data_IF_458417458888
#
_entry.id   IF_458417458888
#
_cell.length_a   1.000
_cell.length_b   1.000
_cell.length_c   1.000
_cell.angle_alpha   90.00
_cell.angle_beta   90.00
_cell.angle_gamma   90.00
#
_symmetry.space_group_name_H-M   'P 1'
#
loop_
_entity.id
_entity.type
_entity.pdbx_description
1 polymer ?
#
# COMPACT_ATOMS: atom_id res chain seq x y z
N UNK A 1 28.49 -9.18 -9.03
CA UNK A 1 28.56 -7.67 -8.53
C UNK A 1 29.20 -7.54 -6.84
N UNK A 2 30.24 -6.90 -6.71
CA UNK A 2 30.87 -6.83 -5.21
C UNK A 2 30.31 -5.50 -4.78
N UNK A 3 29.53 -4.96 -4.56
CA UNK A 3 29.19 -3.75 -4.28
C UNK A 3 27.73 -3.66 -4.41
N UNK A 4 26.43 -4.76 -4.46
CA UNK A 4 25.43 -4.52 -5.01
C UNK A 4 24.74 -5.55 -3.62
N UNK A 5 23.91 -4.62 -3.07
CA UNK A 5 22.87 -5.33 -2.18
C UNK A 5 21.62 -5.39 -2.55
N UNK A 6 20.98 -6.63 -2.29
CA UNK A 6 19.61 -6.78 -2.93
C UNK A 6 18.57 -7.46 -1.45
N UNK A 7 17.96 -6.38 -1.61
CA UNK A 7 17.25 -6.49 0.20
C UNK A 7 15.76 -7.22 -0.68
N UNK A 8 15.22 -7.88 0.05
CA UNK A 8 13.60 -8.30 -0.21
C UNK A 8 12.76 -8.50 1.47
N UNK A 9 11.76 -8.55 1.22
CA UNK A 9 10.76 -8.30 2.79
C UNK A 9 9.69 -9.39 2.41
N UNK A 10 9.33 -10.28 3.57
CA UNK A 10 8.45 -10.71 3.79
C UNK A 10 6.48 -9.94 4.01
N UNK A 11 7.53 -8.70 4.27
CA UNK A 11 5.71 -7.84 4.31
C UNK A 11 4.85 -7.42 3.35
N UNK A 12 4.80 -8.27 2.41
CA UNK A 12 3.98 -7.91 0.93
C UNK A 12 3.80 -8.75 0.37
N UNK A 13 4.57 -9.42 -0.75
CA UNK A 13 4.33 -10.99 -1.13
C UNK A 13 4.35 -11.69 -0.74
N UNK A 14 4.74 -11.51 0.45
CA UNK A 14 4.19 -13.10 1.62
C UNK A 14 3.13 -12.89 2.51
N UNK A 15 2.26 -11.32 2.72
CA UNK A 15 1.40 -10.97 3.26
C UNK A 15 1.47 -11.41 4.72
N UNK A 16 3.09 -11.11 5.06
CA UNK A 16 3.54 -10.63 6.27
C UNK A 16 4.31 -9.47 7.13
N UNK A 17 2.99 -8.46 6.84
CA UNK A 17 3.69 -7.59 7.24
C UNK A 17 3.68 -7.33 8.61
N UNK A 18 2.98 -7.65 9.43
CA UNK A 18 3.16 -8.10 11.26
C UNK A 18 4.43 -8.89 11.80
N UNK A 19 5.17 -9.47 10.66
CA UNK A 19 6.25 -10.72 11.69
C UNK A 19 7.27 -9.46 10.99
N UNK A 20 8.08 -8.69 10.35
CA UNK A 20 8.91 -7.89 10.50
C UNK A 20 9.94 -8.73 10.27
N UNK A 21 9.81 -9.26 9.40
CA UNK A 21 11.14 -10.52 8.27
C UNK A 21 11.82 -9.40 7.19
N UNK A 22 12.90 -9.35 6.58
CA UNK A 22 13.48 -9.28 5.77
C UNK A 22 15.00 -10.07 5.46
N UNK A 23 15.68 -10.23 4.78
CA UNK A 23 16.73 -10.85 4.58
C UNK A 23 17.63 -9.77 2.80
N UNK A 24 19.13 -9.64 3.10
CA UNK A 24 19.96 -9.37 2.67
C UNK A 24 20.35 -10.33 1.76
N UNK A 25 20.66 -10.24 0.33
CA UNK A 25 22.04 -11.32 -0.25
C UNK A 25 22.95 -9.95 -1.34
N UNK A 26 24.10 -10.53 -1.01
CA UNK A 26 25.28 -9.65 -1.41
C UNK A 26 26.15 -10.68 -1.19
N UNK A 27 27.52 -9.93 -2.17
CA UNK A 27 28.65 -10.54 -1.63
C UNK A 27 29.39 -10.73 -0.55
N UNK A 28 29.92 -11.43 -0.23
CA UNK A 28 30.48 -12.38 1.34
C UNK A 28 31.18 -10.98 1.74
N UNK A 29 31.94 -10.09 1.15
CA UNK A 29 32.56 -8.67 1.64
C UNK A 29 31.69 -8.22 1.74
N UNK A 30 30.63 -7.73 1.73
CA UNK A 30 29.57 -7.00 2.26
C UNK A 30 28.96 -7.07 3.17
N UNK A 31 28.63 -8.48 3.52
CA UNK A 31 27.87 -8.49 4.83
C UNK A 31 29.01 -9.11 5.61
N UNK A 32 30.39 -9.04 5.81
CA UNK A 32 31.10 -9.31 6.84
C UNK A 32 31.50 -7.80 7.68
N UNK A 33 31.00 -7.18 6.79
CA UNK A 33 30.69 -5.06 7.09
C UNK A 33 29.17 -5.49 7.90
N UNK A 34 28.54 -5.94 7.53
CA UNK A 34 27.05 -6.21 7.48
C UNK A 34 26.78 -6.76 9.14
N UNK A 35 27.75 -7.92 9.40
CA UNK A 35 27.37 -8.89 10.31
C UNK A 35 28.18 -8.53 11.71
N UNK A 36 29.38 -7.39 11.74
CA UNK A 36 29.53 -6.40 12.52
C UNK A 36 29.02 -5.86 13.41
N UNK A 37 27.88 -5.20 13.05
CA UNK A 37 26.80 -4.48 13.09
C UNK A 37 25.66 -4.61 13.45
N UNK A 38 25.08 -5.88 13.38
CA UNK A 38 23.98 -6.61 13.48
C UNK A 38 24.22 -6.96 14.83
N UNK A 39 22.47 -7.15 15.20
CA UNK A 39 22.42 -7.31 16.68
C UNK A 39 22.83 -8.91 16.44
N UNK A 40 22.93 -9.32 18.06
CA UNK A 40 23.14 -10.74 18.20
C UNK A 40 21.52 -11.35 17.87
N UNK A 41 20.40 -10.94 18.39
CA UNK A 41 19.41 -11.79 18.47
C UNK A 41 18.12 -10.13 17.75
N UNK A 42 18.51 -10.20 16.64
CA UNK A 42 17.61 -9.03 15.60
C UNK A 42 16.43 -9.68 15.47
N UNK A 43 15.89 -10.77 15.11
CA UNK A 43 15.05 -11.95 14.45
C UNK A 43 14.44 -12.94 16.18
N UNK A 44 13.13 -13.01 16.08
CA UNK A 44 12.60 -13.90 16.88
C UNK A 44 12.56 -14.91 16.26
N UNK A 45 12.06 -16.16 17.08
CA UNK A 45 12.00 -17.62 16.37
C UNK A 45 11.20 -17.47 15.91
N UNK A 46 10.20 -17.17 16.03
CA UNK A 46 8.55 -17.37 15.32
C UNK A 46 8.88 -16.65 14.22
N UNK A 47 8.98 -15.47 13.91
CA UNK A 47 9.29 -14.86 12.97
C UNK A 47 10.19 -15.92 11.57
N UNK A 48 10.87 -16.76 12.40
CA UNK A 48 11.97 -17.78 11.20
C UNK A 48 11.49 -18.66 11.11
N UNK A 49 10.25 -19.09 11.99
CA UNK A 49 9.57 -20.13 11.29
C UNK A 49 8.97 -20.07 10.95
N UNK A 50 8.04 -19.02 10.63
CA UNK A 50 7.02 -18.67 9.95
C UNK A 50 7.44 -18.15 8.57
N UNK A 51 8.48 -17.29 8.43
CA UNK A 51 9.64 -16.91 7.20
C UNK A 51 9.68 -18.07 6.71
N UNK A 52 10.44 -18.79 7.05
CA UNK A 52 11.15 -20.49 6.43
C UNK A 52 9.92 -20.96 5.55
N UNK A 53 8.61 -21.19 6.51
CA UNK A 53 7.41 -21.78 5.88
C UNK A 53 6.92 -21.18 4.69
N UNK A 54 6.87 -19.61 5.31
CA UNK A 54 5.98 -18.50 3.84
C UNK A 54 7.21 -19.12 2.63
N UNK A 55 8.52 -18.60 2.49
CA UNK A 55 9.32 -18.90 1.53
C UNK A 55 9.52 -19.95 0.91
N UNK A 56 8.95 -21.48 1.30
CA UNK A 56 8.91 -22.50 1.12
C UNK A 56 8.15 -22.63 0.25
N UNK A 57 6.59 -21.90 0.31
CA UNK A 57 4.96 -22.19 -0.04
C UNK A 57 4.96 -21.05 -1.12
N UNK A 58 5.83 -21.36 -2.22
CA UNK A 58 5.62 -20.36 -3.61
C UNK A 58 4.36 -20.97 -4.59
N UNK A 59 3.79 -21.80 -4.31
CA UNK A 59 2.22 -22.13 -4.74
C UNK A 59 1.44 -20.84 -4.34
N UNK A 60 1.05 -20.68 -2.84
CA UNK A 60 0.45 -19.77 -2.24
C UNK A 60 1.04 -18.70 -3.06
N UNK A 61 2.43 -17.97 -2.76
CA UNK A 61 2.74 -16.75 -2.84
C UNK A 61 2.30 -16.35 -4.15
N UNK A 62 2.77 -17.14 -5.55
CA UNK A 62 2.63 -17.17 -6.62
C UNK A 62 0.78 -16.69 -7.16
N UNK A 63 -0.16 -17.93 -6.44
CA UNK A 63 -1.16 -17.20 -6.25
C UNK A 63 -1.87 -15.81 -5.91
N UNK A 64 -1.31 -15.53 -4.64
CA UNK A 64 -1.66 -14.25 -4.00
C UNK A 64 -0.80 -12.59 -5.06
N UNK A 65 -0.33 -13.33 -5.30
CA UNK A 65 0.84 -12.37 -6.05
C UNK A 65 0.12 -12.02 -7.62
N UNK A 66 -1.11 -12.71 -8.18
CA UNK A 66 -1.37 -13.23 -9.62
C UNK A 66 -3.02 -12.49 -9.37
N UNK A 67 -2.97 -12.48 -8.00
CA UNK A 67 -4.69 -12.36 -7.45
C UNK A 67 -4.42 -10.28 -7.69
N UNK A 68 -3.22 -10.29 -7.10
CA UNK A 68 -3.46 -8.65 -6.85
C UNK A 68 -2.86 -7.66 -8.11
N UNK A 69 -2.08 -8.64 -9.04
CA UNK A 69 -1.83 -8.10 -10.52
C UNK A 69 -2.98 -8.12 -11.22
N UNK A 70 -4.11 -9.24 -11.55
CA UNK A 70 -5.62 -8.90 -11.56
C UNK A 70 -5.93 -7.37 -11.38
N UNK A 71 -6.17 -7.37 -9.86
CA UNK A 71 -7.26 -6.68 -9.29
C UNK A 71 -6.57 -5.54 -9.81
N UNK A 72 -4.81 -5.55 -9.41
CA UNK A 72 -4.17 -3.97 -9.75
C UNK A 72 -4.66 -3.45 -11.31
N UNK A 73 -4.80 -4.25 -12.47
CA UNK A 73 -5.00 -4.13 -13.74
C UNK A 73 -6.63 -3.37 -14.00
N UNK A 74 -7.46 -4.38 -13.32
CA UNK A 74 -8.68 -4.01 -13.28
C UNK A 74 -8.96 -2.29 -12.63
N UNK A 75 -8.56 -2.43 -10.91
CA UNK A 75 -8.40 -0.99 -10.29
C UNK A 75 -8.29 0.07 -11.50
N UNK A 76 -6.92 -0.11 -12.30
CA UNK A 76 -6.04 0.70 -13.10
C UNK A 76 -6.98 1.29 -14.07
N UNK A 77 -8.08 0.50 -14.83
CA UNK A 77 -9.32 0.61 -15.77
C UNK A 77 -10.22 1.63 -15.34
N UNK A 78 -10.73 1.05 -13.95
CA UNK A 78 -11.61 1.44 -13.59
C UNK A 78 -11.10 3.54 -13.45
N UNK A 79 -10.15 3.52 -12.86
CA UNK A 79 -9.61 4.81 -12.19
C UNK A 79 -9.02 5.65 -13.57
N UNK A 80 -8.61 4.88 -14.82
CA UNK A 80 -8.70 5.62 -15.97
C UNK A 80 -9.95 5.85 -16.67
N UNK A 81 -11.31 5.16 -16.47
CA UNK A 81 -12.52 5.33 -16.76
C UNK A 81 -13.00 7.10 -16.09
N UNK A 82 -12.94 7.09 -14.86
CA UNK A 82 -12.73 8.40 -13.64
C UNK A 82 -12.17 9.49 -14.04
N UNK A 83 -11.48 9.39 -14.94
CA UNK A 83 -10.45 10.54 -15.72
C UNK A 83 -9.08 10.64 -14.82
N UNK A 84 -8.87 9.49 -14.28
CA UNK A 84 -7.30 10.22 -13.82
C UNK A 84 -6.03 9.68 -14.75
N UNK A 85 -5.00 9.98 -14.36
CA UNK A 85 -3.64 9.61 -15.23
C UNK A 85 -3.33 8.06 -13.97
N UNK A 86 -3.14 7.31 -14.77
CA UNK A 86 -2.54 6.01 -13.44
C UNK A 86 -1.47 5.59 -14.41
N UNK A 87 -0.01 5.86 -14.55
CA UNK A 87 1.29 4.89 -15.35
C UNK A 87 1.04 3.71 -14.38
N UNK A 88 1.79 2.98 -15.12
CA UNK A 88 1.94 1.40 -15.27
C UNK A 88 2.82 1.15 -13.81
N UNK A 89 2.18 0.35 -12.94
CA UNK A 89 2.86 -0.09 -11.70
C UNK A 89 3.39 -1.14 -11.66
N UNK A 90 4.49 -1.75 -10.84
CA UNK A 90 5.09 -3.25 -10.81
C UNK A 90 5.23 -3.82 -9.17
N UNK A 91 4.38 -2.83 -7.99
CA UNK A 91 4.26 -2.67 -7.36
C UNK A 91 2.81 -3.32 -6.54
N UNK A 92 2.11 -3.47 -5.40
CA UNK A 92 0.79 -3.82 -4.81
C UNK A 92 0.02 -2.02 -4.80
N UNK A 93 0.37 -1.48 -5.27
CA UNK A 93 -0.13 0.54 -5.18
C UNK A 93 -0.36 0.71 -7.10
N UNK A 94 -1.31 1.98 -6.72
CA UNK A 94 -0.93 2.69 -8.13
C UNK A 94 -1.22 4.01 -7.63
N UNK A 95 -0.41 5.03 -8.58
CA UNK A 95 -0.56 6.42 -8.06
C UNK A 95 -1.20 6.54 -9.02
N UNK A 96 -2.06 7.90 -8.74
CA UNK A 96 -3.43 8.41 -9.50
C UNK A 96 -2.83 9.43 -9.90
N UNK A 97 -3.15 10.13 -10.60
CA UNK A 97 -3.54 11.45 -10.43
C UNK A 97 -4.73 12.21 -10.96
N UNK A 98 -5.87 12.93 -10.19
CA UNK A 98 -6.89 13.09 -10.51
C UNK A 98 -7.29 14.25 -11.60
N UNK A 99 -8.26 14.29 -12.38
CA UNK A 99 -8.11 14.47 -13.79
C UNK A 99 -8.39 16.83 -13.38
N UNK A 100 -9.13 16.89 -11.87
CA UNK A 100 -8.84 18.21 -11.58
C UNK A 100 -7.35 18.48 -10.56
N UNK A 101 -6.49 17.58 -10.45
CA UNK A 101 -5.22 17.74 -10.01
C UNK A 101 -5.08 17.83 -8.44
N UNK A 102 -6.70 17.96 -7.73
CA UNK A 102 -6.83 18.20 -6.28
C UNK A 102 -6.67 17.02 -5.46
N UNK A 103 -5.30 16.92 -5.30
CA UNK A 103 -5.53 15.18 -4.81
C UNK A 103 -5.71 15.42 -2.94
N UNK A 104 -5.17 16.74 -2.44
CA UNK A 104 -5.81 16.95 -1.05
C UNK A 104 -7.33 17.29 -0.69
N UNK A 105 -7.68 17.65 -2.04
CA UNK A 105 -9.12 17.63 -1.48
C UNK A 105 -9.83 15.80 -1.31
N UNK A 106 -9.93 15.16 -2.83
CA UNK A 106 -10.34 14.25 -2.74
C UNK A 106 -9.76 13.03 -1.80
N UNK A 107 -8.51 13.16 -1.26
CA UNK A 107 -7.77 12.18 0.09
C UNK A 107 -8.71 12.42 1.33
N UNK A 108 -8.90 13.80 1.65
CA UNK A 108 -9.66 14.13 2.43
C UNK A 108 -10.79 13.78 2.60
N UNK A 109 -12.01 13.96 1.45
CA UNK A 109 -12.98 13.47 1.30
C UNK A 109 -13.39 11.61 1.76
N UNK A 110 -11.93 11.04 1.27
CA UNK A 110 -12.48 10.00 1.25
C UNK A 110 -12.11 9.45 2.11
N UNK A 111 -11.13 9.65 3.28
CA UNK A 111 -11.02 9.82 4.57
C UNK A 111 -12.42 10.14 5.39
N UNK A 112 -12.79 11.05 5.35
CA UNK A 112 -14.24 10.93 5.97
C UNK A 112 -15.01 10.34 5.65
N UNK A 113 -14.85 9.14 4.62
CA UNK A 113 -15.89 8.05 4.32
C UNK A 113 -15.12 6.71 4.69
N UNK A 114 -14.37 6.61 5.26
CA UNK A 114 -13.40 5.78 6.42
C UNK A 114 -12.38 4.89 5.10
N UNK A 115 -12.07 5.64 3.98
CA UNK A 115 -11.35 4.71 2.71
C UNK A 115 -9.98 6.06 2.87
N UNK A 116 -9.23 4.73 3.54
CA UNK A 116 -7.62 4.93 3.71
C UNK A 116 -7.03 5.00 2.64
N UNK A 117 -6.66 5.73 2.17
CA UNK A 117 -5.04 6.11 0.91
C UNK A 117 -4.26 7.40 1.21
N UNK A 118 -3.18 7.24 0.61
CA UNK A 118 -1.72 7.84 0.57
C UNK A 118 -1.82 9.10 -0.09
N UNK A 119 -1.77 9.99 0.42
CA UNK A 119 -1.26 11.35 0.23
C UNK A 119 -0.28 12.11 0.56
N UNK A 120 0.63 12.69 0.06
CA UNK A 120 1.84 13.20 0.05
C UNK A 120 2.04 14.67 -0.50
N UNK A 121 2.13 15.51 0.68
CA UNK A 121 2.08 16.95 0.29
C UNK A 121 3.88 17.11 -0.01
N UNK A 122 4.47 17.03 -1.08
CA UNK A 122 5.46 16.61 -1.37
C UNK A 122 5.63 17.33 -2.36
N UNK A 123 6.31 18.37 -3.33
CA UNK A 123 6.81 18.35 -4.61
C UNK A 123 7.20 17.53 -5.78
N UNK A 124 6.04 17.17 -6.62
CA UNK A 124 6.33 16.10 -7.63
C UNK A 124 5.06 15.33 -7.00
N UNK A 125 4.66 14.85 -5.87
CA UNK A 125 3.70 14.04 -5.28
C UNK A 125 2.13 14.45 -5.00
N UNK A 126 1.89 15.91 -4.75
CA UNK A 126 0.96 17.09 -4.30
C UNK A 126 -0.07 16.95 -5.17
N UNK A 127 -0.19 16.20 -6.38
CA UNK A 127 -1.14 15.67 -7.10
C UNK A 127 -1.42 14.69 -7.48
N UNK A 128 -1.05 13.73 -6.47
CA UNK A 128 -0.85 12.47 -6.72
C UNK A 128 -1.96 11.49 -5.43
N UNK A 129 -2.64 10.67 -5.53
CA UNK A 129 -2.79 9.65 -4.39
C UNK A 129 -2.57 8.11 -4.91
N UNK A 130 -1.13 7.99 -3.59
CA UNK A 130 -1.01 6.54 -3.80
C UNK A 130 -1.88 5.35 -2.91
N UNK A 131 -2.81 4.71 -4.09
CA UNK A 131 -3.79 3.76 -3.81
C UNK A 131 -3.25 2.13 -3.76
N UNK A 132 -3.19 1.80 -2.67
CA UNK A 132 -3.39 0.36 -2.31
C UNK A 132 -4.04 -0.50 -3.18
N UNK A 133 -3.56 -1.36 -3.53
CA UNK A 133 -4.24 -2.69 -3.90
C UNK A 133 -5.00 -3.37 -2.93
N UNK A 134 -6.16 -3.29 -2.84
CA UNK A 134 -7.15 -4.42 -1.83
C UNK A 134 -7.55 -5.15 -2.37
N UNK A 135 -8.48 -5.94 -1.78
CA UNK A 135 -9.74 -7.02 -2.19
C UNK A 135 -10.34 -6.29 -3.35
N UNK A 136 -11.39 -7.07 -4.43
CA UNK A 136 -11.96 -6.55 -5.15
C UNK A 136 -13.07 -5.55 -5.02
N UNK A 137 -13.79 -6.02 -4.15
CA UNK A 137 -14.66 -5.16 -2.95
C UNK A 137 -14.32 -4.04 -2.61
N UNK A 138 -12.80 -3.81 -1.38
CA UNK A 138 -12.86 -2.82 -1.85
C UNK A 138 -12.05 -1.85 -2.76
N UNK A 139 -11.90 -2.36 -3.59
CA UNK A 139 -11.49 -1.38 -4.98
C UNK A 139 -12.39 -0.94 -5.41
N UNK A 140 -13.63 -1.46 -5.20
CA UNK A 140 -14.48 -1.14 -6.35
C UNK A 140 -15.55 -0.08 -5.49
N UNK A 141 -15.31 -0.24 -3.71
CA UNK A 141 -16.05 0.97 -3.00
C UNK A 141 -14.68 1.93 -3.29
N UNK A 142 -13.83 1.95 -3.16
CA UNK A 142 -13.44 3.07 -3.37
C UNK A 142 -13.15 3.71 -4.63
N UNK A 143 -13.59 2.74 -5.57
CA UNK A 143 -13.80 3.66 -7.51
C UNK A 143 -15.45 4.06 -7.22
N UNK A 144 -15.96 3.74 -6.43
CA UNK A 144 -17.31 4.44 -6.56
C UNK A 144 -17.86 5.29 -5.50
N UNK A 145 -16.63 5.87 -4.72
CA UNK A 145 -16.65 6.81 -3.87
C UNK A 145 -15.94 7.98 -4.99
N UNK A 146 -15.35 7.83 -5.03
CA UNK A 146 -14.06 8.48 -6.55
C UNK A 146 -15.16 9.13 -7.37
N UNK A 147 -15.94 8.01 -7.98
CA UNK A 147 -17.26 8.53 -9.27
C UNK A 147 -17.78 9.40 -8.60
N UNK A 148 -18.54 9.62 -7.52
CA UNK A 148 -19.89 10.05 -6.61
C UNK A 148 -18.96 11.72 -6.66
N UNK A 149 -17.75 11.67 -5.77
CA UNK A 149 -16.64 13.11 -5.44
C UNK A 149 -16.33 13.28 -6.72
N UNK A 150 -16.21 12.98 -8.18
CA UNK A 150 -15.82 13.72 -9.27
C UNK A 150 -17.20 14.39 -9.90
N UNK A 151 -18.22 13.17 -9.71
CA UNK A 151 -19.75 13.51 -10.37
C UNK A 151 -20.53 15.10 -10.09
N UNK A 152 -19.61 15.43 -8.63
CA UNK A 152 -20.20 16.09 -8.09
C UNK A 152 -21.90 16.13 -7.29
N UNK A 153 -22.12 14.65 -7.33
CA UNK A 153 -23.32 14.09 -7.20
C UNK A 153 -23.15 13.58 -5.82
N UNK A 154 -23.09 14.36 -4.46
CA UNK A 154 -23.02 14.11 -2.94
C UNK A 154 -24.68 13.88 -2.35
N UNK A 155 -24.92 12.77 -2.12
CA UNK A 155 -26.23 12.33 -0.95
C UNK A 155 -25.81 12.85 0.23
N UNK A 156 -26.82 14.15 0.49
CA UNK A 156 -27.18 14.99 1.69
C UNK A 156 -27.29 14.12 2.72
N UNK A 157 -26.56 13.24 3.35
CA UNK A 157 -27.21 12.87 4.51
C UNK A 157 -25.99 12.12 5.60
N UNK A 158 -25.91 12.98 6.54
CA UNK A 158 -25.46 12.31 7.93
C UNK A 158 -25.09 13.30 8.83
N UNK A 159 -25.90 14.24 9.66
CA UNK A 159 -25.75 14.59 10.78
C UNK A 159 -24.44 14.64 11.62
N UNK A 160 -23.62 15.84 11.99
CA UNK A 160 -23.00 16.05 12.51
C UNK A 160 -23.28 15.71 13.66
N UNK A 161 -22.77 14.26 14.74
CA UNK A 161 -23.04 14.08 15.99
C UNK A 161 -21.83 15.24 16.39
N UNK A 162 -21.85 16.07 17.06
CA UNK A 162 -21.03 16.91 18.29
C UNK A 162 -20.15 16.09 18.73
N UNK A 163 -19.08 15.26 19.05
CA UNK A 163 -17.95 15.18 19.65
C UNK A 163 -17.81 16.08 20.90
N UNK A 164 -18.95 15.82 22.01
CA UNK A 164 -18.22 16.99 23.38
C UNK A 164 -16.93 16.33 23.75
N UNK A 165 -16.55 17.91 24.26
CA UNK A 165 -15.10 17.40 24.46
C UNK A 165 -15.09 17.79 26.33
N UNK A 166 -15.50 16.64 26.87
CA UNK A 166 -14.88 17.42 28.10
C UNK A 166 -13.76 16.63 28.92
N UNK A 167 -12.67 17.52 29.54
CA UNK A 167 -11.73 16.85 30.03
C UNK A 167 -12.14 16.12 31.54
N UNK A 168 -12.00 15.03 31.61
CA UNK A 168 -12.16 14.03 32.89
C UNK A 168 -10.67 14.46 33.85
N UNK A 169 -11.01 15.01 34.77
CA UNK A 169 -10.32 15.01 35.82
C UNK A 169 -10.01 14.17 36.85
#
# INVERSE_FOLDING_TARGET
>A
FENVIVLRTLSKGYSLAGLRLGFGVAHPKLLAGLFKVKDSYNVDAIAILLGAAAIRDQAYKDACVNKVKASRAMLTVDLKNLGFTVPYSHGNFVLATPPARDAESLYLALKQRGIFVRYFKQPGLDDKLRISVGTDEQNQVLVEALARLISGSEPSDRKTIPISNDPVR
#
